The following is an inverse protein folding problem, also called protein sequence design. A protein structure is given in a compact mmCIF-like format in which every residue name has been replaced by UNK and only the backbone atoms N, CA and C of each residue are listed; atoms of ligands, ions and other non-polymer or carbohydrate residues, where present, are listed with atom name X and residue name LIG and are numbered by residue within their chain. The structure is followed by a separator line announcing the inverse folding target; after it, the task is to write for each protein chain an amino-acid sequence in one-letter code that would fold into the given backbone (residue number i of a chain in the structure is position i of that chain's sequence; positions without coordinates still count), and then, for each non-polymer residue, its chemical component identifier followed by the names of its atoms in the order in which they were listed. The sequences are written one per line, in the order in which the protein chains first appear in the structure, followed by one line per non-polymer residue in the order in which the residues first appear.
data_IF_459961048361
#
_entry.id   IF_459961048361
#
_cell.length_a   1.000
_cell.length_b   1.000
_cell.length_c   1.000
_cell.angle_alpha   90.00
_cell.angle_beta   90.00
_cell.angle_gamma   90.00
#
_symmetry.space_group_name_H-M   'P 1'
#
loop_
_entity.id
_entity.type
_entity.pdbx_description
1 polymer ?
#
# COMPACT_ATOMS: atom_id res chain seq x y z
N UNK A 1 -12.41 33.47 -5.74
CA UNK A 1 -11.23 32.04 -6.43
C UNK A 1 -10.66 32.37 -7.51
N UNK A 2 -9.57 32.04 -7.69
CA UNK A 2 -9.17 31.91 -9.10
C UNK A 2 -9.09 30.80 -10.18
N UNK A 3 -9.43 30.93 -11.23
CA UNK A 3 -9.49 29.50 -11.96
C UNK A 3 -8.63 28.26 -11.38
N UNK A 4 -6.56 28.39 -10.38
CA UNK A 4 -6.50 27.72 -10.40
C UNK A 4 -6.77 27.11 -9.05
N UNK A 5 -7.46 27.99 -7.89
CA UNK A 5 -7.76 27.38 -7.15
C UNK A 5 -9.26 26.21 -7.13
N UNK A 6 -9.62 27.01 -8.21
CA UNK A 6 -10.98 26.19 -7.97
C UNK A 6 -10.39 24.60 -9.08
N UNK A 7 -9.92 24.46 -10.04
CA UNK A 7 -8.67 23.24 -10.34
C UNK A 7 -8.18 22.70 -9.00
N UNK A 8 -7.46 22.94 -8.16
CA UNK A 8 -6.88 22.68 -7.44
C UNK A 8 -7.92 21.89 -6.25
N UNK A 9 -9.25 22.52 -5.95
CA UNK A 9 -9.61 22.30 -4.97
C UNK A 9 -10.54 21.02 -5.59
N UNK A 10 -11.10 21.03 -7.13
CA UNK A 10 -11.61 20.02 -7.54
C UNK A 10 -11.16 18.39 -8.11
N UNK A 11 -9.74 18.80 -7.67
CA UNK A 11 -8.45 17.66 -8.14
C UNK A 11 -8.74 17.39 -6.73
N UNK A 12 -8.07 18.10 -5.77
CA UNK A 12 -8.19 17.47 -4.40
C UNK A 12 -9.75 16.99 -3.41
N UNK A 13 -11.11 16.79 -3.87
CA UNK A 13 -11.95 16.48 -3.60
C UNK A 13 -12.04 15.14 -4.40
N UNK A 14 -11.48 15.11 -5.83
CA UNK A 14 -11.63 13.69 -6.34
C UNK A 14 -10.68 13.15 -6.11
N UNK A 15 -9.25 12.83 -5.59
CA UNK A 15 -8.39 12.22 -5.28
C UNK A 15 -9.04 11.55 -4.12
N UNK A 16 -9.83 12.90 -3.08
CA UNK A 16 -9.72 12.06 -1.73
C UNK A 16 -11.17 11.60 -1.50
N UNK A 17 -11.64 11.66 -2.78
CA UNK A 17 -13.07 10.30 -2.71
C UNK A 17 -12.53 8.81 -3.22
N UNK A 18 -11.36 9.72 -4.33
CA UNK A 18 -11.07 8.26 -4.81
C UNK A 18 -9.86 7.33 -3.93
N UNK A 19 -9.23 7.83 -2.82
CA UNK A 19 -8.48 7.15 -2.21
C UNK A 19 -9.30 6.81 -0.76
N UNK A 20 -10.65 7.36 -0.80
CA UNK A 20 -11.97 6.60 0.32
C UNK A 20 -12.03 5.48 -0.28
N UNK A 21 -12.43 5.21 -1.57
CA UNK A 21 -12.96 4.17 -2.11
C UNK A 21 -11.96 3.32 -2.68
N UNK A 22 -10.37 3.51 -2.69
CA UNK A 22 -9.22 2.81 -2.56
C UNK A 22 -9.43 1.96 -1.28
N UNK A 23 -9.37 3.12 0.15
CA UNK A 23 -9.18 2.21 1.52
C UNK A 23 -10.25 1.50 1.71
N UNK A 24 -11.72 1.54 1.08
CA UNK A 24 -12.78 0.77 1.12
C UNK A 24 -12.61 -0.44 0.79
N UNK A 25 -11.70 -0.63 -0.40
CA UNK A 25 -11.33 -1.49 -1.28
C UNK A 25 -10.35 -2.46 -0.77
N UNK A 26 -9.25 -1.48 -0.27
CA UNK A 26 -8.53 -2.37 0.20
C UNK A 26 -8.55 -3.05 1.85
N UNK A 27 -9.60 -2.39 2.54
CA UNK A 27 -9.93 -3.00 3.66
C UNK A 27 -10.67 -4.17 3.22
N UNK A 28 -11.78 -4.50 2.33
CA UNK A 28 -12.34 -5.39 2.05
C UNK A 28 -11.90 -6.85 1.69
N UNK A 29 -10.90 -6.34 0.71
CA UNK A 29 -9.50 -7.44 0.39
C UNK A 29 -8.96 -7.81 1.68
N UNK A 30 -8.48 -6.94 2.22
CA UNK A 30 -7.87 -7.02 3.55
C UNK A 30 -8.13 -8.24 4.39
N UNK A 31 -9.66 -8.20 4.31
CA UNK A 31 -10.58 -8.86 5.40
C UNK A 31 -10.26 -10.63 4.79
N UNK A 32 -10.58 -10.60 3.39
CA UNK A 32 -11.17 -11.64 2.95
C UNK A 32 -9.22 -12.74 2.25
N UNK A 33 -8.54 -11.62 2.05
CA UNK A 33 -7.05 -12.32 1.67
C UNK A 33 -6.40 -12.22 2.34
N UNK A 34 -6.29 -11.51 3.90
CA UNK A 34 -4.92 -11.88 4.95
C UNK A 34 -4.37 -13.22 4.83
N UNK A 35 -5.62 -14.14 4.89
CA UNK A 35 -4.87 -14.99 5.46
C UNK A 35 -4.45 -15.90 4.73
N UNK A 36 -4.75 -15.81 3.53
CA UNK A 36 -4.12 -16.44 2.05
C UNK A 36 -2.16 -15.45 1.99
N UNK A 37 -2.64 -14.23 2.24
CA UNK A 37 -1.35 -13.77 2.20
C UNK A 37 -0.34 -14.11 3.17
N UNK A 38 -0.85 -13.91 4.25
CA UNK A 38 -0.48 -14.45 6.14
C UNK A 38 0.14 -16.11 5.08
N UNK A 39 -0.20 -17.11 4.77
CA UNK A 39 0.03 -17.93 4.34
C UNK A 39 1.48 -18.49 3.39
N UNK A 40 1.54 -17.30 2.61
CA UNK A 40 2.63 -17.06 1.38
C UNK A 40 3.82 -16.26 2.07
N UNK A 41 2.96 -15.36 2.62
CA UNK A 41 4.21 -14.10 3.29
C UNK A 41 3.90 -13.84 4.77
N UNK A 42 3.86 -14.46 5.22
CA UNK A 42 3.26 -14.48 6.87
C UNK A 42 4.09 -14.09 7.73
N UNK A 43 5.63 -14.64 7.26
CA UNK A 43 6.32 -14.96 7.88
C UNK A 43 7.58 -13.35 7.57
N UNK A 44 6.93 -12.60 7.17
CA UNK A 44 7.37 -11.25 7.04
C UNK A 44 7.65 -10.47 8.21
N UNK A 45 6.78 -11.40 9.32
CA UNK A 45 6.69 -10.36 10.41
C UNK A 45 6.87 -10.98 12.01
N UNK A 46 7.91 -12.02 11.83
CA UNK A 46 8.66 -12.48 13.31
C UNK A 46 8.95 -11.26 14.15
N UNK A 47 8.62 -10.20 14.05
CA UNK A 47 9.38 -9.10 14.96
C UNK A 47 7.82 -9.81 16.42
N UNK A 48 8.37 -10.05 17.05
CA UNK A 48 8.62 -10.53 18.36
C UNK A 48 7.17 -10.58 19.19
N UNK A 49 5.83 -10.05 18.43
CA UNK A 49 4.19 -9.80 18.76
C UNK A 49 3.71 -10.74 18.30
N UNK A 50 3.31 -12.25 18.72
CA UNK A 50 2.31 -12.96 18.47
C UNK A 50 0.98 -12.21 17.66
N UNK A 51 1.18 -12.44 16.28
CA UNK A 51 0.37 -11.96 15.34
C UNK A 51 -1.23 -13.03 15.40
N UNK A 52 -1.79 -13.20 16.64
CA UNK A 52 -3.16 -13.60 16.60
C UNK A 52 -4.11 -11.79 16.43
N UNK A 53 -3.88 -10.64 16.63
CA UNK A 53 -4.59 -9.96 15.92
C UNK A 53 -5.55 -9.88 14.80
N UNK A 54 -6.26 -10.42 14.16
CA UNK A 54 -6.95 -10.47 13.08
C UNK A 54 -7.96 -9.27 13.35
N UNK A 55 -7.76 -8.51 12.25
CA UNK A 55 -8.53 -7.23 12.38
C UNK A 55 -7.81 -6.09 11.29
N UNK A 56 -8.93 -5.39 10.77
CA UNK A 56 -8.53 -4.13 10.71
C UNK A 56 -8.17 -3.05 11.71
N UNK A 57 -6.97 -2.05 12.45
CA UNK A 57 -6.38 -2.19 10.83
C UNK A 57 -4.98 -2.62 10.80
N UNK A 58 -4.73 -4.01 11.41
CA UNK A 58 -3.33 -4.73 11.30
C UNK A 58 -3.44 -5.11 9.99
N UNK A 59 -4.75 -5.89 9.85
CA UNK A 59 -4.29 -6.74 8.37
C UNK A 59 -4.35 -5.85 7.09
N UNK A 60 -4.50 -4.79 6.95
CA UNK A 60 -4.53 -3.57 6.12
C UNK A 60 -2.48 -3.25 5.88
N UNK A 61 -2.02 -3.21 7.37
CA UNK A 61 -1.11 -2.84 7.47
C UNK A 61 -0.10 -3.47 6.97
N UNK A 62 -0.31 -4.83 6.99
CA UNK A 62 0.54 -6.35 6.76
C UNK A 62 0.44 -6.44 5.13
N UNK A 63 -0.82 -6.20 4.47
CA UNK A 63 -1.25 -6.82 3.28
C UNK A 63 -0.33 -5.05 2.15
N UNK A 64 0.23 -3.76 3.15
CA UNK A 64 0.30 -2.90 2.53
C UNK A 64 1.94 -3.20 2.52
N UNK A 65 2.90 -3.48 3.88
CA UNK A 65 3.74 -4.20 4.17
C UNK A 65 4.68 -5.23 2.87
N UNK A 66 3.58 -6.33 2.88
CA UNK A 66 3.71 -7.32 1.22
C UNK A 66 3.87 -6.76 0.11
N UNK A 67 2.36 -5.61 -0.19
CA UNK A 67 2.80 -4.68 -1.45
C UNK A 67 4.19 -4.09 -1.39
N UNK A 68 4.58 -3.10 -0.87
CA UNK A 68 5.98 -2.11 -0.47
C UNK A 68 7.18 -3.82 -0.85
N UNK A 69 6.98 -4.62 -0.07
CA UNK A 69 8.40 -5.42 -0.16
C UNK A 69 8.49 -5.94 -2.03
N UNK A 70 6.93 -6.42 -2.38
CA UNK A 70 6.78 -6.62 -3.52
C UNK A 70 7.41 -6.18 -4.76
N UNK A 71 6.55 -4.38 -4.61
CA UNK A 71 7.11 -3.56 -5.71
C UNK A 71 8.45 -2.84 -5.60
N UNK A 72 9.16 -2.99 -4.62
CA UNK A 72 10.41 -2.63 -4.11
C UNK A 72 11.86 -3.85 -4.09
N UNK A 73 11.66 -5.17 -4.60
CA UNK A 73 11.81 -6.24 -3.81
C UNK A 73 13.29 -5.85 -5.27
N UNK A 74 13.51 -5.12 -6.11
CA UNK A 74 14.94 -4.71 -6.87
C UNK A 74 15.57 -3.88 -6.17
N UNK A 75 15.39 -3.36 -5.21
CA UNK A 75 15.92 -2.09 -4.37
C UNK A 75 17.01 -2.60 -3.27
N UNK A 76 18.46 -2.22 -3.53
CA UNK A 76 19.15 -3.04 -2.45
C UNK A 76 18.87 -2.24 -0.98
N UNK A 77 18.08 -1.47 -0.29
CA UNK A 77 17.65 -1.18 0.73
C UNK A 77 16.95 -2.15 1.01
N UNK A 78 15.97 -2.53 0.29
CA UNK A 78 14.57 -3.50 0.54
C UNK A 78 15.38 -4.84 0.72
N UNK A 79 16.15 -5.18 -0.53
CA UNK A 79 16.55 -6.64 -0.28
C UNK A 79 17.62 -7.12 1.20
N UNK A 80 17.92 -6.07 1.08
CA UNK A 80 19.02 -6.12 2.70
C UNK A 80 18.22 -6.26 3.79
N UNK A 81 17.07 -4.87 3.83
CA UNK A 81 16.57 -4.77 4.77
C UNK A 81 15.16 -6.77 4.73
N UNK A 82 14.55 -7.43 3.86
CA UNK A 82 13.86 -8.17 3.81
C UNK A 82 14.45 -9.69 3.09
N UNK A 83 15.53 -9.53 2.72
CA UNK A 83 16.58 -10.58 2.46
C UNK A 83 15.55 -12.24 2.71
N UNK A 84 15.77 -12.28 3.76
CA UNK A 84 15.26 -13.93 4.30
C UNK A 84 14.13 -14.14 3.75
N UNK A 85 13.48 -12.89 3.74
CA UNK A 85 11.83 -13.13 3.53
C UNK A 85 11.22 -12.94 1.96
N UNK A 86 12.32 -12.06 1.08
CA UNK A 86 11.84 -12.67 0.09
C UNK A 86 12.69 -13.80 -0.85
N UNK A 87 13.22 -14.84 -0.08
CA UNK A 87 14.11 -15.48 -0.01
C UNK A 87 13.41 -17.18 0.21
N UNK A 88 12.31 -16.57 0.88
CA UNK A 88 11.24 -17.34 1.60
C UNK A 88 10.07 -17.48 0.88
N UNK A 89 9.82 -16.18 0.23
CA UNK A 89 8.78 -16.04 -0.44
C UNK A 89 8.97 -16.26 -2.41
N UNK A 90 10.19 -16.59 -2.18
CA UNK A 90 10.25 -17.38 -3.42
C UNK A 90 10.22 -18.69 -3.61
N UNK A 91 10.85 -19.21 -2.39
CA UNK A 91 10.44 -20.55 -1.99
C UNK A 91 9.23 -21.19 -1.59
N UNK A 92 8.27 -20.33 -1.77
CA UNK A 92 6.70 -20.57 -1.32
C UNK A 92 5.91 -20.67 -2.59
N UNK A 93 6.27 -19.88 -3.31
CA UNK A 93 5.74 -19.96 -4.73
C UNK A 93 4.86 -19.26 -5.21
N UNK A 94 4.47 -17.96 -4.52
CA UNK A 94 2.89 -16.98 -4.13
C UNK A 94 2.33 -17.17 -5.54
N UNK A 95 0.92 -17.37 -5.54
CA UNK A 95 -0.21 -17.18 -6.90
C UNK A 95 0.07 -15.81 -7.34
N UNK A 96 0.42 -15.81 -8.87
CA UNK A 96 0.52 -14.66 -9.38
C UNK A 96 -0.55 -13.47 -9.28
N UNK A 97 -1.67 -13.74 -8.88
CA UNK A 97 -3.02 -12.60 -8.60
C UNK A 97 -2.47 -12.43 -7.64
N UNK A 98 -2.41 -13.02 -6.51
CA UNK A 98 -2.24 -12.57 -5.10
C UNK A 98 -1.23 -11.73 -5.14
N UNK A 99 -0.01 -11.79 -5.48
CA UNK A 99 1.50 -10.84 -6.17
C UNK A 99 0.36 -9.24 -6.64
N UNK A 100 -0.06 -9.80 -7.71
CA UNK A 100 -0.78 -8.63 -8.56
C UNK A 100 -1.58 -7.80 -7.75
N UNK A 101 -2.37 -8.33 -6.96
CA UNK A 101 -3.43 -7.43 -6.43
C UNK A 101 -2.67 -7.21 -5.01
N UNK A 102 -2.16 -7.62 -4.21
CA UNK A 102 -0.68 -6.80 -3.17
C UNK A 102 -0.48 -5.62 -3.64
N UNK A 103 0.56 -5.49 -5.06
CA UNK A 103 1.36 -4.80 -6.03
C UNK A 103 0.34 -3.86 -5.94
N UNK A 104 -0.85 -4.00 -6.72
CA UNK A 104 -1.79 -3.01 -7.27
C UNK A 104 -2.08 -2.19 -6.14
N UNK A 105 -2.76 -2.52 -5.09
CA UNK A 105 -3.09 -2.31 -3.49
C UNK A 105 -2.55 -0.73 -3.43
N UNK A 106 -1.36 -1.51 -3.14
CA UNK A 106 -0.44 -0.39 -2.50
C UNK A 106 0.41 0.61 -3.72
N UNK A 107 0.18 -0.30 -5.05
CA UNK A 107 0.69 0.99 -6.46
C UNK A 107 -0.34 2.48 -6.73
N UNK A 108 -1.52 2.21 -6.42
CA UNK A 108 -2.80 2.75 -6.27
C UNK A 108 -2.84 3.86 -5.26
N UNK A 109 -2.29 3.31 -4.03
CA UNK A 109 -2.07 4.26 -2.82
C UNK A 109 -1.44 4.94 -2.86
N UNK A 110 0.23 4.23 -3.14
CA UNK A 110 1.29 5.43 -3.41
C UNK A 110 1.09 6.54 -4.62
N UNK A 111 0.32 6.48 -5.40
CA UNK A 111 -0.04 7.18 -6.48
C UNK A 111 -0.46 8.00 -6.23
N UNK A 112 -1.71 7.61 -5.89
CA UNK A 112 -2.51 8.69 -4.86
C UNK A 112 -1.97 9.76 -3.77
N UNK A 113 -0.99 8.85 -2.89
CA UNK A 113 -0.85 9.60 -2.03
C UNK A 113 0.47 10.87 -2.71
N UNK A 114 1.68 10.23 -4.28
CA UNK A 114 2.27 11.50 -5.00
C UNK A 114 1.37 12.53 -5.35
N UNK A 115 0.03 12.16 -5.88
CA UNK A 115 -0.16 13.09 -6.42
C UNK A 115 -1.26 13.81 -5.41
N UNK A 116 -1.62 13.57 -4.17
CA UNK A 116 -2.28 14.36 -3.29
C UNK A 116 -0.74 15.40 -2.42
N UNK A 117 0.27 14.81 -2.55
CA UNK A 117 1.80 15.71 -1.96
C UNK A 117 1.95 16.72 -2.89
N UNK A 118 2.03 16.46 -4.50
CA UNK A 118 1.69 17.29 -5.88
C UNK A 118 1.21 18.52 -4.86
N UNK A 119 -0.86 18.10 -4.92
CA UNK A 119 -1.13 19.27 -5.15
C UNK A 119 -0.97 20.02 -4.17
N UNK A 120 -0.74 19.07 -3.20
CA UNK A 120 -0.65 20.11 -1.70
C UNK A 120 0.86 20.96 -1.60
N UNK A 121 1.57 20.55 -2.17
CA UNK A 121 2.93 21.58 -2.83
C UNK A 121 2.54 22.73 -3.60
N UNK A 122 1.43 22.51 -4.69
CA UNK A 122 1.03 23.78 -5.68
C UNK A 122 0.76 24.43 -4.54
N UNK A 123 -0.47 23.95 -3.89
CA UNK A 123 -1.05 24.66 -2.81
C UNK A 123 -0.14 25.95 -2.23
N UNK A 124 0.85 25.18 -1.55
CA UNK A 124 2.03 26.06 -0.44
C UNK A 124 2.37 27.14 -1.54
N UNK A 125 2.92 26.63 -2.78
CA UNK A 125 3.72 27.36 -3.78
C UNK A 125 2.87 28.67 -4.09
N UNK A 126 1.62 28.93 -3.81
CA UNK A 126 0.96 29.64 -5.14
C UNK A 126 0.46 30.54 -4.00
N UNK A 127 -0.12 30.07 -2.52
CA UNK A 127 -1.12 30.64 -2.06
C UNK A 127 -0.11 30.81 -0.60
N UNK A 128 1.30 31.20 -0.90
CA UNK A 128 2.12 31.88 0.05
C UNK A 128 2.04 33.23 -0.43
#
# INVERSE_FOLDING_TARGET
MGPIELFVGFAGVFFGLLGLALLFVASVVALFKIDEADHYYGKVGKLGFDMSLKGLPFSLNRMTRYGMMLLFSETLNIQKRYAKQLEEVEANTPPKYLKRLLVWLYASWLICGLIAAILGGILIAFFQ
#
